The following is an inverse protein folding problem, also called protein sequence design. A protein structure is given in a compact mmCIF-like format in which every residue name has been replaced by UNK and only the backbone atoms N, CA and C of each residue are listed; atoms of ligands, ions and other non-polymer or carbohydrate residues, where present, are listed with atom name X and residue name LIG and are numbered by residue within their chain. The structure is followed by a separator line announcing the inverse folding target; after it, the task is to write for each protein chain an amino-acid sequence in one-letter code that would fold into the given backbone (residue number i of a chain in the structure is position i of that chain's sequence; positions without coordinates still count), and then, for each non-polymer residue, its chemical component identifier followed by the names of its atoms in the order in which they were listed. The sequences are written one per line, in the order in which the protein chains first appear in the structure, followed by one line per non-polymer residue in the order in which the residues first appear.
data_IF_840594099404
#
_entry.id   IF_840594099404
#
_cell.length_a   1.000
_cell.length_b   1.000
_cell.length_c   1.000
_cell.angle_alpha   90.00
_cell.angle_beta   90.00
_cell.angle_gamma   90.00
#
_symmetry.space_group_name_H-M   'P 1'
#
loop_
_entity.id
_entity.type
_entity.pdbx_description
1 polymer ?
#
# COMPACT_ATOMS: atom_id res chain seq x y z
N UNK A 1 -8.72 25.06 -0.17
CA UNK A 1 -7.36 25.11 -1.14
C UNK A 1 -6.33 23.92 -0.92
N UNK A 2 -5.66 23.44 -2.13
CA UNK A 2 -4.70 22.15 -2.08
C UNK A 2 -3.54 22.29 -1.32
N UNK A 3 -3.05 21.80 -0.01
CA UNK A 3 -1.90 21.80 0.62
C UNK A 3 -0.82 21.45 -0.62
N UNK A 4 0.40 22.38 -0.95
CA UNK A 4 0.75 22.41 -2.12
C UNK A 4 2.51 21.46 -1.25
N UNK A 5 2.54 20.92 -0.05
CA UNK A 5 3.06 20.39 0.18
C UNK A 5 2.83 18.70 -0.55
N UNK A 6 1.69 18.48 -0.20
CA UNK A 6 1.15 17.29 -0.77
C UNK A 6 1.51 16.73 -2.07
N UNK A 7 1.59 17.92 -3.03
CA UNK A 7 2.05 18.02 -4.63
C UNK A 7 3.38 17.79 -4.69
N UNK A 8 4.12 18.37 -3.91
CA UNK A 8 5.39 18.54 -4.04
C UNK A 8 6.16 17.27 -3.44
N UNK A 9 5.10 16.49 -2.12
CA UNK A 9 5.72 15.12 -2.20
C UNK A 9 5.24 14.14 -2.60
N UNK A 10 4.58 14.19 -3.53
CA UNK A 10 3.89 12.95 -4.70
C UNK A 10 5.07 12.98 -5.96
N UNK A 11 5.05 14.60 -6.42
CA UNK A 11 6.25 14.46 -7.46
C UNK A 11 7.62 14.07 -6.70
N UNK A 12 7.86 14.24 -5.57
CA UNK A 12 9.41 13.87 -5.35
C UNK A 12 9.37 12.36 -5.08
N UNK A 13 8.05 11.69 -4.86
CA UNK A 13 7.79 10.40 -4.83
C UNK A 13 8.01 9.36 -5.96
N UNK A 14 7.50 10.18 -7.10
CA UNK A 14 7.35 9.21 -8.38
C UNK A 14 8.41 9.58 -9.34
N UNK A 15 8.81 10.75 -9.14
CA UNK A 15 10.35 11.59 -10.15
C UNK A 15 11.43 10.78 -9.39
N UNK A 16 11.33 11.36 -8.48
CA UNK A 16 12.93 11.52 -7.12
C UNK A 16 13.03 10.08 -6.72
N UNK A 17 12.47 9.23 -6.21
CA UNK A 17 11.90 7.68 -5.45
C UNK A 17 12.20 7.16 -6.21
N UNK A 18 10.99 6.60 -7.10
CA UNK A 18 10.45 5.60 -7.59
C UNK A 18 10.86 5.81 -9.51
N UNK A 19 11.21 7.15 -9.82
CA UNK A 19 11.59 7.45 -10.64
C UNK A 19 10.52 7.08 -11.85
N UNK A 20 9.37 6.73 -12.14
CA UNK A 20 8.33 6.12 -12.96
C UNK A 20 8.77 7.44 -13.85
N UNK A 21 8.81 6.02 -15.03
CA UNK A 21 8.86 5.64 -16.60
C UNK A 21 7.55 5.77 -17.51
N UNK A 22 7.54 6.30 -18.87
CA UNK A 22 6.14 6.34 -19.40
C UNK A 22 6.12 4.50 -19.30
N UNK A 23 4.92 3.99 -19.30
CA UNK A 23 4.32 2.75 -19.39
C UNK A 23 4.03 1.68 -18.17
N UNK A 24 5.01 2.50 -16.94
CA UNK A 24 5.16 2.10 -16.10
C UNK A 24 3.60 1.57 -15.02
N UNK A 25 3.71 0.39 -14.71
CA UNK A 25 2.42 0.24 -13.54
C UNK A 25 2.72 0.44 -12.05
N UNK A 26 2.07 1.54 -11.33
CA UNK A 26 2.71 2.29 -10.11
C UNK A 26 1.52 2.01 -9.16
N UNK A 27 1.76 0.77 -8.01
CA UNK A 27 0.90 0.44 -7.22
C UNK A 27 1.35 2.12 -5.91
N UNK A 28 -0.01 2.45 -6.05
CA UNK A 28 -0.44 3.61 -4.35
C UNK A 28 -1.13 2.36 -3.61
N UNK A 29 -0.10 1.90 -2.52
CA UNK A 29 -1.02 1.39 -1.28
C UNK A 29 -1.40 2.41 0.06
N UNK A 30 -2.46 3.03 0.43
CA UNK A 30 -2.31 3.85 1.60
C UNK A 30 -3.57 3.58 2.50
N UNK A 31 -2.87 3.29 3.63
CA UNK A 31 -3.63 2.90 4.73
C UNK A 31 -3.58 3.87 6.08
N UNK A 32 -5.23 4.12 5.93
CA UNK A 32 -5.37 5.50 7.46
C UNK A 32 -4.46 6.80 7.24
N UNK A 33 -4.84 7.04 5.88
CA UNK A 33 -4.50 8.41 5.39
C UNK A 33 -5.78 9.13 4.48
N UNK A 34 -5.82 10.36 4.87
CA UNK A 34 -6.65 11.12 3.92
C UNK A 34 -6.56 10.99 2.38
N UNK A 35 -7.62 10.47 1.39
CA UNK A 35 -7.36 10.98 -0.08
C UNK A 35 -6.40 11.72 -0.71
N UNK A 36 -6.44 13.02 -0.51
CA UNK A 36 -5.97 14.23 -0.54
C UNK A 36 -4.51 13.92 -1.44
N UNK A 37 -2.95 12.91 -0.03
CA UNK A 37 -2.22 12.64 -0.81
C UNK A 37 -2.06 11.83 -2.19
N UNK A 38 -2.90 10.69 -2.25
CA UNK A 38 -3.13 9.42 -3.02
C UNK A 38 -3.80 10.15 -4.34
N UNK A 39 -4.76 11.02 -4.59
CA UNK A 39 -5.16 11.93 -5.38
C UNK A 39 -4.03 12.57 -6.16
N UNK A 40 -3.37 13.13 -5.21
CA UNK A 40 -1.77 13.89 -5.76
C UNK A 40 -0.64 12.63 -6.37
N UNK A 41 -0.29 11.63 -6.32
CA UNK A 41 0.21 10.69 -6.40
C UNK A 41 -0.22 9.92 -7.84
N UNK A 42 -1.66 10.18 -7.54
CA UNK A 42 -2.37 9.49 -8.88
C UNK A 42 -1.90 10.61 -9.71
N UNK A 43 -1.95 11.92 -9.77
CA UNK A 43 -1.79 13.00 -11.24
C UNK A 43 -0.28 12.65 -11.30
N UNK A 44 0.93 12.25 -10.54
CA UNK A 44 2.01 12.46 -10.31
C UNK A 44 2.40 11.57 -11.64
N UNK A 45 2.16 10.29 -11.00
CA UNK A 45 2.07 9.08 -11.89
C UNK A 45 1.56 9.51 -13.51
N UNK A 46 0.50 9.63 -13.80
CA UNK A 46 -0.01 10.11 -14.86
C UNK A 46 0.75 11.04 -15.62
N UNK A 47 1.40 12.38 -15.18
CA UNK A 47 2.26 13.19 -15.24
C UNK A 47 3.73 12.71 -15.87
N UNK A 48 4.13 11.34 -15.74
CA UNK A 48 5.19 10.53 -15.76
C UNK A 48 4.86 9.86 -16.51
N UNK A 49 3.83 9.89 -17.59
CA UNK A 49 3.59 8.54 -18.20
C UNK A 49 3.38 7.36 -18.18
N UNK A 50 2.78 7.06 -16.57
CA UNK A 50 3.22 5.94 -15.89
C UNK A 50 1.56 5.95 -15.66
N UNK A 51 1.24 4.45 -15.51
CA UNK A 51 -0.10 4.03 -14.64
C UNK A 51 -0.46 3.67 -13.42
N UNK A 52 -1.56 4.52 -12.79
CA UNK A 52 -1.53 4.47 -11.59
C UNK A 52 -2.69 3.44 -10.87
N UNK A 53 -2.61 2.27 -9.88
CA UNK A 53 -3.16 1.71 -9.66
C UNK A 53 -3.48 2.11 -8.09
N UNK A 54 -4.42 2.19 -7.45
CA UNK A 54 -4.55 2.57 -6.00
C UNK A 54 -5.55 1.38 -4.85
N UNK A 55 -4.60 1.56 -4.13
CA UNK A 55 -5.50 0.53 -2.95
C UNK A 55 -5.66 1.56 -1.79
N UNK A 56 -6.83 1.93 -1.44
CA UNK A 56 -7.15 2.76 -0.09
C UNK A 56 -7.93 1.89 0.81
N UNK A 57 -7.16 1.74 2.17
CA UNK A 57 -7.06 0.55 3.31
C UNK A 57 -7.68 1.73 4.46
N UNK A 58 -8.52 1.27 5.43
CA UNK A 58 -8.76 1.56 6.38
C UNK A 58 -8.10 0.86 7.86
N UNK A 59 -8.01 1.50 8.79
CA UNK A 59 -7.05 0.84 9.40
C UNK A 59 -8.05 -0.25 10.67
N UNK A 60 -8.58 0.60 10.59
CA UNK A 60 -10.18 -0.05 11.58
C UNK A 60 -10.71 -1.63 11.13
N UNK A 61 -11.15 -1.67 9.77
CA UNK A 61 -11.58 -2.42 8.78
C UNK A 61 -10.27 -3.18 8.49
N UNK A 62 -9.00 -2.85 8.70
CA UNK A 62 -7.91 -4.19 8.50
C UNK A 62 -7.53 -4.84 9.64
N UNK A 63 -7.93 -4.06 10.69
CA UNK A 63 -7.68 -4.89 12.43
C UNK A 63 -9.08 -5.18 12.63
N UNK A 64 -10.44 -5.48 12.21
CA UNK A 64 -10.96 -6.00 12.09
C UNK A 64 -11.12 -7.23 11.67
N UNK A 65 -10.44 -7.19 9.94
CA UNK A 65 -10.08 -8.41 9.17
C UNK A 65 -8.91 -9.50 9.97
N UNK A 66 -8.18 -8.84 10.65
CA UNK A 66 -6.82 -9.43 11.05
C UNK A 66 -7.53 -10.05 12.72
N UNK A 67 -8.51 -9.55 13.73
CA UNK A 67 -8.66 -10.33 14.80
C UNK A 67 -10.18 -11.34 14.22
N UNK A 68 -10.57 -11.50 13.46
CA UNK A 68 -11.17 -12.75 13.32
C UNK A 68 -10.96 -13.53 11.87
N UNK A 69 -9.51 -13.14 11.78
CA UNK A 69 -8.75 -13.50 10.40
C UNK A 69 -8.90 -15.13 10.29
N UNK A 70 -8.90 -15.95 9.57
CA UNK A 70 -8.56 -17.63 9.43
C UNK A 70 -7.39 -17.51 8.26
N UNK A 71 -6.71 -18.95 8.64
CA UNK A 71 -5.58 -18.97 7.95
C UNK A 71 -5.42 -19.20 6.69
N UNK A 72 -6.46 -19.49 6.01
CA UNK A 72 -7.38 -19.83 4.39
C UNK A 72 -7.55 -18.24 4.05
N UNK A 73 -8.07 -17.18 4.35
CA UNK A 73 -8.37 -16.22 4.27
C UNK A 73 -6.68 -15.41 4.23
N UNK A 74 -6.03 -15.78 5.24
CA UNK A 74 -4.78 -14.84 4.89
C UNK A 74 -3.94 -15.60 3.67
N UNK A 75 -3.90 -16.56 3.46
CA UNK A 75 -3.30 -16.84 2.24
C UNK A 75 -3.74 -16.64 0.86
N UNK A 76 -5.37 -16.69 0.24
CA UNK A 76 -5.73 -16.26 -0.27
C UNK A 76 -5.29 -14.99 -0.38
N UNK A 77 -5.20 -13.79 0.68
CA UNK A 77 -5.15 -12.42 0.54
C UNK A 77 -3.56 -12.40 0.25
N UNK A 78 -2.46 -12.83 0.47
CA UNK A 78 -1.38 -12.75 0.10
C UNK A 78 -1.27 -13.08 -1.04
N UNK A 79 -1.89 -14.40 -1.65
CA UNK A 79 -2.00 -14.46 -3.34
C UNK A 79 -2.19 -13.19 -4.08
N UNK A 80 -3.79 -12.77 -3.81
CA UNK A 80 -3.93 -11.71 -4.78
C UNK A 80 -2.89 -10.55 -4.45
N UNK A 81 -2.00 -10.33 -3.11
CA UNK A 81 -1.08 -8.93 -3.22
C UNK A 81 -0.10 -9.71 -3.74
N UNK A 82 0.48 -10.21 -3.62
CA UNK A 82 1.44 -11.36 -4.50
C UNK A 82 1.54 -10.72 -6.01
N UNK A 83 0.16 -11.39 -6.34
CA UNK A 83 -0.15 -10.90 -7.67
C UNK A 83 -0.59 -10.03 -8.39
N UNK A 84 -0.87 -8.64 -7.43
CA UNK A 84 -0.43 -7.15 -7.61
C UNK A 84 0.61 -6.98 -7.82
N UNK A 85 1.47 -7.04 -7.13
CA UNK A 85 2.74 -6.53 -7.27
C UNK A 85 3.91 -7.15 -8.60
N UNK A 86 3.71 -8.03 -8.82
CA UNK A 86 4.22 -8.92 -9.57
C UNK A 86 4.01 -7.92 -10.96
N UNK A 87 2.67 -7.63 -10.78
CA UNK A 87 2.44 -6.41 -12.12
C UNK A 87 2.75 -5.15 -12.28
N UNK A 88 3.57 -4.23 -11.40
CA UNK A 88 3.96 -3.30 -11.02
C UNK A 88 5.29 -3.30 -11.33
N UNK A 89 6.07 -1.94 -11.65
CA UNK A 89 7.14 -1.64 -11.66
C UNK A 89 7.73 -0.98 -11.04
N UNK A 90 6.74 0.14 -10.18
CA UNK A 90 6.98 0.75 -8.59
C UNK A 90 5.61 0.93 -7.36
N UNK A 91 6.27 1.08 -6.41
CA UNK A 91 5.04 0.53 -4.90
C UNK A 91 5.41 1.70 -4.38
N UNK A 92 4.57 2.51 -4.21
CA UNK A 92 4.74 3.78 -3.56
C UNK A 92 3.19 3.03 -1.87
N UNK A 93 4.09 2.70 -0.96
CA UNK A 93 3.41 2.19 0.43
C UNK A 93 3.17 3.55 1.02
N UNK A 94 2.14 4.09 1.51
CA UNK A 94 2.18 5.13 2.69
C UNK A 94 0.91 4.26 3.89
N UNK A 95 1.45 4.70 5.12
CA UNK A 95 1.24 4.14 5.82
C UNK A 95 0.62 5.18 7.19
N UNK A 96 -0.22 5.88 7.33
CA UNK A 96 -0.52 6.70 8.52
C UNK A 96 -1.02 6.17 9.62
N UNK A 97 -1.02 4.63 10.09
CA UNK A 97 -1.12 4.06 11.46
C UNK A 97 -0.65 4.74 12.30
N UNK A 98 -1.34 5.24 13.65
CA UNK A 98 -0.61 5.04 15.10
C UNK A 98 -0.12 3.66 15.62
N UNK A 99 1.14 3.85 16.25
CA UNK A 99 1.48 2.12 16.71
C UNK A 99 0.47 1.67 17.59
N UNK A 100 -0.68 2.13 18.38
CA UNK A 100 -1.70 1.73 19.20
C UNK A 100 -2.80 1.27 18.34
N UNK A 101 -2.84 1.28 17.22
CA UNK A 101 -4.14 0.91 16.56
C UNK A 101 -4.33 -0.49 16.34
N UNK A 102 -3.14 -1.41 16.45
CA UNK A 102 -3.47 -2.93 16.46
C UNK A 102 -3.19 -3.59 17.54
N UNK A 103 -3.12 -2.66 18.72
CA UNK A 103 -2.58 -2.59 20.23
C UNK A 103 -3.75 -4.07 20.63
N UNK A 104 -4.87 -4.40 20.30
CA UNK A 104 -5.96 -5.70 20.83
C UNK A 104 -5.39 -6.82 19.81
N UNK A 105 -4.85 -6.80 18.92
CA UNK A 105 -4.73 -8.01 18.07
C UNK A 105 -3.71 -8.80 18.51
N UNK A 106 -4.06 -9.87 18.59
CA UNK A 106 -3.71 -11.34 19.32
C UNK A 106 -2.12 -11.08 18.71
N UNK A 107 -0.94 -11.35 19.55
CA UNK A 107 0.23 -11.72 18.83
C UNK A 107 0.81 -12.96 18.00
N UNK A 108 -0.25 -14.06 17.88
CA UNK A 108 -0.66 -15.01 17.33
C UNK A 108 -1.15 -14.97 15.92
N UNK A 109 -2.25 -14.31 15.89
CA UNK A 109 -2.60 -13.46 14.73
C UNK A 109 -1.46 -12.74 13.66
N UNK A 110 -0.79 -11.65 14.65
CA UNK A 110 0.12 -11.02 14.04
C UNK A 110 1.42 -11.73 12.87
N UNK A 111 1.31 -12.84 13.92
CA UNK A 111 2.62 -13.76 13.30
C UNK A 111 2.10 -14.87 11.87
N UNK A 112 0.76 -15.03 12.25
CA UNK A 112 -0.02 -16.01 11.68
C UNK A 112 0.26 -14.95 10.24
N UNK A 113 -0.49 -13.82 10.17
CA UNK A 113 -0.60 -13.32 8.91
C UNK A 113 1.08 -12.70 8.56
N UNK A 114 1.41 -11.91 9.39
CA UNK A 114 3.11 -12.07 8.87
C UNK A 114 3.66 -13.08 8.02
N UNK A 115 3.39 -14.34 8.31
CA UNK A 115 4.28 -15.25 8.11
C UNK A 115 4.12 -15.43 6.58
N UNK A 116 2.68 -15.62 6.15
CA UNK A 116 2.39 -15.87 5.19
C UNK A 116 2.36 -14.72 3.87
N UNK A 117 2.30 -13.28 4.71
CA UNK A 117 2.51 -12.19 3.67
C UNK A 117 3.84 -12.05 3.28
N UNK A 118 5.14 -12.25 4.48
CA UNK A 118 6.41 -12.31 4.31
C UNK A 118 7.22 -13.65 3.77
N UNK A 119 6.54 -14.44 3.17
CA UNK A 119 6.43 -15.90 2.34
C UNK A 119 6.40 -15.59 1.07
N UNK A 120 5.17 -14.87 0.74
CA UNK A 120 4.80 -14.04 -0.62
C UNK A 120 5.48 -13.22 -0.98
N UNK A 121 6.00 -12.33 -0.21
CA UNK A 121 6.44 -11.16 -0.73
C UNK A 121 8.12 -11.15 -0.69
N UNK A 122 8.71 -11.82 -0.38
CA UNK A 122 9.79 -12.37 -0.43
C UNK A 122 10.88 -11.92 -1.52
N UNK A 123 10.23 -11.91 -2.59
CA UNK A 123 10.99 -11.62 -4.04
C UNK A 123 10.82 -10.20 -4.71
N UNK A 124 10.34 -9.41 -3.60
CA UNK A 124 10.18 -8.06 -4.16
C UNK A 124 10.70 -6.67 -3.07
N UNK A 125 11.30 -7.61 -2.42
CA UNK A 125 12.20 -6.26 -1.47
C UNK A 125 13.25 -7.22 -1.28
#
# INVERSE_FOLDING_TARGET
MLDPRLTNLADMLVNYSTKVQKGDNVLIDSTGIDTSLAKELVKAVHKAGGHPFVNLRENAVRRQLLLEGTEEQFKTWAEIEKYQIEKMQACIVVDGGQINEMSDVPDDKMKLFSSFYQSAMKEFF
#
